data_IF_252907691814
#
_entry.id   IF_252907691814
#
_cell.length_a   1.000
_cell.length_b   1.000
_cell.length_c   1.000
_cell.angle_alpha   90.00
_cell.angle_beta   90.00
_cell.angle_gamma   90.00
#
_symmetry.space_group_name_H-M   'P 1'
#
loop_
_entity.id
_entity.type
_entity.pdbx_description
1 polymer ?
#
# COMPACT_ATOMS: atom_id res chain seq x y z
N UNK A 1 17.77 22.89 -3.27
CA UNK A 1 16.39 22.31 -3.66
C UNK A 1 15.98 21.20 -2.40
N UNK A 2 15.04 21.23 -1.92
CA UNK A 2 14.43 19.80 -0.87
C UNK A 2 14.18 19.13 -1.97
N UNK A 3 14.96 17.81 -1.56
CA UNK A 3 14.76 16.35 -2.37
C UNK A 3 13.35 15.68 -1.86
N UNK A 4 11.96 15.33 -2.51
CA UNK A 4 11.03 14.83 -1.94
C UNK A 4 11.59 13.28 -1.54
N UNK A 5 10.97 13.08 -0.66
CA UNK A 5 10.89 11.47 0.36
C UNK A 5 10.11 10.87 -0.17
N UNK A 6 9.77 9.33 -0.38
CA UNK A 6 8.74 8.27 -0.36
C UNK A 6 8.77 7.73 0.32
N UNK A 7 8.24 7.35 1.25
CA UNK A 7 8.18 6.04 2.28
C UNK A 7 7.28 4.58 2.43
N UNK A 8 7.58 3.88 1.50
CA UNK A 8 6.75 2.74 1.55
C UNK A 8 6.75 1.93 2.59
N UNK A 9 5.36 1.79 2.85
CA UNK A 9 4.46 1.29 4.11
C UNK A 9 4.36 -0.38 3.07
N UNK A 10 5.31 -1.55 3.91
CA UNK A 10 4.70 -2.88 3.38
C UNK A 10 4.70 -3.98 4.71
N UNK A 11 3.24 -4.15 5.22
CA UNK A 11 2.51 -4.94 6.15
C UNK A 11 3.21 -6.30 5.18
N UNK A 12 3.93 -6.93 6.24
CA UNK A 12 4.44 -8.57 6.15
C UNK A 12 3.81 -9.26 7.34
N UNK A 13 3.43 -10.90 6.40
CA UNK A 13 2.69 -11.53 7.13
C UNK A 13 3.08 -13.07 6.56
N UNK A 14 3.80 -13.72 7.41
CA UNK A 14 4.80 -14.95 6.09
C UNK A 14 4.96 -14.79 4.89
N UNK A 15 5.40 -13.94 4.60
CA UNK A 15 5.99 -13.27 3.19
C UNK A 15 8.07 -13.53 3.06
N UNK A 16 8.42 -14.38 3.89
CA UNK A 16 9.73 -14.47 3.76
C UNK A 16 10.22 -14.73 2.46
N UNK A 17 9.70 -15.44 1.78
CA UNK A 17 9.92 -15.75 -0.16
C UNK A 17 9.57 -14.74 -0.88
N UNK A 18 8.25 -13.70 -0.72
CA UNK A 18 8.21 -12.73 -1.52
C UNK A 18 8.82 -11.34 -1.61
N UNK A 19 10.13 -10.89 0.25
CA UNK A 19 10.11 -10.01 0.56
C UNK A 19 11.29 -9.95 -0.08
N UNK A 20 12.28 -10.71 -0.83
CA UNK A 20 13.76 -10.15 -1.48
C UNK A 20 13.27 -9.71 -2.84
N UNK A 21 12.49 -10.48 -3.89
CA UNK A 21 12.49 -10.23 -4.94
C UNK A 21 11.27 -8.81 -4.81
N UNK A 22 9.91 -8.11 -3.95
CA UNK A 22 9.33 -6.89 -3.94
C UNK A 22 10.43 -5.81 -3.75
N UNK A 23 11.60 -6.46 -2.52
CA UNK A 23 12.64 -4.98 -2.19
C UNK A 23 13.57 -4.79 -3.73
N UNK A 24 14.04 -5.93 -4.17
CA UNK A 24 14.75 -5.87 -5.87
C UNK A 24 14.12 -5.36 -6.93
N UNK A 25 12.98 -5.59 -7.03
CA UNK A 25 11.73 -4.50 -8.33
C UNK A 25 11.73 -3.21 -7.66
N UNK A 26 11.68 -3.47 -6.14
CA UNK A 26 10.45 -1.65 -5.68
C UNK A 26 11.44 -0.81 -6.17
N UNK A 27 13.10 -0.94 -5.45
CA UNK A 27 14.43 -0.58 -5.53
C UNK A 27 14.87 0.02 -6.92
N UNK A 28 14.70 -0.86 -8.06
CA UNK A 28 14.64 -0.88 -9.74
C UNK A 28 14.07 0.26 -9.67
N UNK A 29 12.72 0.40 -10.09
CA UNK A 29 11.79 1.66 -10.14
C UNK A 29 12.65 2.89 -9.31
N UNK A 30 12.67 2.77 -8.44
CA UNK A 30 12.82 4.31 -7.70
C UNK A 30 14.27 4.79 -8.22
N UNK A 31 15.04 4.25 -8.79
CA UNK A 31 16.25 4.24 -9.91
C UNK A 31 15.95 5.23 -10.95
N UNK A 32 14.95 4.91 -11.46
CA UNK A 32 14.44 5.60 -12.34
C UNK A 32 13.78 6.91 -12.11
N UNK A 33 12.99 7.31 -10.98
CA UNK A 33 12.49 8.13 -10.49
C UNK A 33 13.58 9.08 -10.29
N UNK A 34 13.75 10.48 -11.06
CA UNK A 34 14.49 11.64 -10.47
C UNK A 34 14.39 12.42 -9.43
N UNK A 35 15.40 12.88 -9.13
CA UNK A 35 15.16 13.82 -8.12
C UNK A 35 14.50 13.57 -6.56
N UNK A 36 14.16 11.96 -5.99
CA UNK A 36 13.62 11.52 -4.87
C UNK A 36 14.42 11.29 -4.14
N UNK A 37 14.27 10.74 -2.93
CA UNK A 37 14.47 9.41 -1.96
C UNK A 37 13.74 9.18 -1.42
N UNK A 38 13.87 7.58 -0.77
CA UNK A 38 12.67 6.95 -0.55
C UNK A 38 13.51 5.94 0.74
N UNK A 39 12.66 5.48 1.46
CA UNK A 39 12.69 4.57 2.53
C UNK A 39 11.55 3.67 2.55
N UNK A 40 11.82 2.54 3.04
CA UNK A 40 11.66 1.34 3.32
C UNK A 40 10.54 0.99 4.60
N UNK A 41 9.81 0.86 5.05
CA UNK A 41 9.22 0.35 6.61
C UNK A 41 8.74 -0.60 6.40
N UNK A 42 9.07 -2.30 7.06
CA UNK A 42 8.64 -2.99 6.84
C UNK A 42 7.93 -3.43 7.80
N UNK A 43 6.69 -3.66 8.29
CA UNK A 43 5.80 -4.03 9.27
C UNK A 43 5.90 -5.10 9.42
N UNK A 44 6.30 -6.01 10.29
CA UNK A 44 5.99 -7.80 10.54
C UNK A 44 4.85 -7.76 11.41
N UNK A 45 3.75 -8.34 10.81
CA UNK A 45 2.80 -8.47 11.90
C UNK A 45 2.85 -9.77 12.82
N UNK A 46 4.20 -10.43 13.42
CA UNK A 46 4.07 -11.64 14.00
C UNK A 46 4.40 -13.25 13.26
N UNK A 47 4.94 -12.60 12.21
CA UNK A 47 5.19 -13.86 11.22
C UNK A 47 5.76 -14.70 12.34
N UNK A 48 5.09 -16.14 10.95
CA UNK A 48 5.50 -17.74 12.08
C UNK A 48 6.90 -18.42 11.47
N UNK A 49 7.34 -17.48 10.50
CA UNK A 49 8.65 -18.26 9.35
C UNK A 49 9.78 -17.03 9.49
N UNK A 50 10.47 -17.24 8.43
CA UNK A 50 11.66 -16.69 8.23
C UNK A 50 11.69 -14.83 7.81
N UNK A 51 10.34 -14.23 7.56
CA UNK A 51 10.02 -13.10 7.57
C UNK A 51 10.79 -12.05 7.92
N UNK A 52 11.07 -12.20 9.39
CA UNK A 52 11.28 -10.58 10.61
C UNK A 52 13.26 -11.17 10.14
N UNK A 53 13.56 -12.20 10.21
CA UNK A 53 14.80 -12.22 9.93
C UNK A 53 15.48 -11.62 8.46
N UNK A 54 14.60 -12.03 7.58
CA UNK A 54 14.45 -11.31 6.15
C UNK A 54 14.61 -9.65 6.12
N UNK A 55 13.48 -9.07 6.89
CA UNK A 55 14.00 -7.37 6.68
C UNK A 55 14.96 -6.99 7.85
N UNK A 56 15.14 -7.99 8.84
CA UNK A 56 16.34 -7.55 9.84
C UNK A 56 18.01 -7.10 8.58
N UNK A 57 17.89 -8.62 7.73
CA UNK A 57 19.22 -8.59 6.95
C UNK A 57 19.12 -7.90 6.23
N UNK A 58 17.95 -7.39 5.58
CA UNK A 58 17.55 -5.82 4.62
C UNK A 58 18.15 -4.49 5.01
N UNK A 59 17.99 -4.43 6.31
CA UNK A 59 18.17 -3.29 7.04
C UNK A 59 19.44 -3.38 7.94
N UNK A 60 20.24 -4.49 7.68
CA UNK A 60 21.80 -4.18 8.15
C UNK A 60 22.65 -4.02 6.83
N UNK A 61 21.75 -4.05 5.67
CA UNK A 61 22.29 -3.55 3.97
C UNK A 61 21.86 -2.39 3.82
N UNK A 62 21.08 -1.78 3.90
CA UNK A 62 20.48 -0.49 3.86
C UNK A 62 19.73 0.11 4.59
N UNK A 63 20.84 1.02 4.54
CA UNK A 63 20.37 2.59 5.98
C UNK A 63 18.85 3.17 5.58
N UNK A 64 18.13 2.76 4.16
CA UNK A 64 16.98 3.36 4.06
C UNK A 64 15.84 2.33 4.63
N UNK A 65 15.94 0.93 4.74
CA UNK A 65 15.24 0.06 5.59
C UNK A 65 14.97 0.15 7.00
N UNK A 66 14.00 1.04 7.31
CA UNK A 66 13.37 0.23 8.98
C UNK A 66 12.31 -0.62 9.07
N UNK A 67 12.25 -0.94 10.27
CA UNK A 67 11.31 -2.05 10.48
C UNK A 67 10.60 -1.80 11.85
N UNK A 68 9.09 -2.52 11.90
CA UNK A 68 8.85 -2.40 13.24
C UNK A 68 8.27 -4.34 13.69
N UNK A 69 8.29 -4.91 14.54
CA UNK A 69 7.53 -5.89 14.70
C UNK A 69 6.86 -6.10 15.92
N UNK A 70 5.81 -6.51 15.30
CA UNK A 70 4.72 -6.95 16.62
C UNK A 70 5.18 -9.02 16.95
N UNK A 71 4.52 -8.44 18.44
CA UNK A 71 5.01 -9.24 19.37
C UNK A 71 3.98 -10.67 19.23
N UNK A 72 3.11 -10.50 17.95
CA UNK A 72 1.99 -11.62 17.86
C UNK A 72 1.33 -10.90 16.53
N UNK A 73 0.12 -11.53 15.79
CA UNK A 73 -0.73 -11.12 14.63
C UNK A 73 -1.51 -9.99 15.62
N UNK A 74 -1.67 -8.54 14.69
CA UNK A 74 -2.47 -7.67 14.91
C UNK A 74 -3.76 -7.32 13.96
N UNK A 75 -3.01 -7.94 12.88
CA UNK A 75 -4.16 -7.66 11.10
C UNK A 75 -3.06 -6.55 10.82
N UNK A 76 -3.19 -6.86 9.26
CA UNK A 76 -2.89 -6.06 8.36
C UNK A 76 -3.30 -4.37 8.84
N UNK A 77 -4.50 -4.35 8.88
CA UNK A 77 -4.64 -2.37 9.44
C UNK A 77 -4.02 -2.00 10.53
N UNK A 78 -3.42 -2.88 11.39
CA UNK A 78 -2.87 -2.19 12.38
C UNK A 78 -1.18 -1.98 11.98
N UNK A 79 -0.85 -2.94 11.01
CA UNK A 79 0.41 -2.98 10.40
C UNK A 79 0.93 -1.84 9.44
N UNK A 80 -0.14 -1.76 8.64
CA UNK A 80 -0.12 0.04 7.48
C UNK A 80 -0.42 0.66 8.48
N UNK A 81 -1.06 0.89 9.72
CA UNK A 81 -0.77 2.14 10.60
C UNK A 81 0.24 2.76 11.32
N UNK A 82 1.16 1.20 11.93
CA UNK A 82 2.00 1.51 12.64
C UNK A 82 3.25 1.57 11.57
N UNK A 83 3.38 1.60 10.41
CA UNK A 83 4.20 1.97 9.31
C UNK A 83 4.04 3.24 8.77
N UNK A 84 2.68 4.02 8.35
CA UNK A 84 2.10 5.33 8.46
C UNK A 84 2.70 6.07 9.62
N UNK A 85 2.76 5.88 11.06
CA UNK A 85 3.32 6.50 12.04
C UNK A 85 4.54 6.58 11.86
N UNK A 86 5.44 5.59 11.82
CA UNK A 86 6.97 5.57 11.21
C UNK A 86 7.46 6.23 10.14
N UNK A 87 6.79 6.64 9.47
CA UNK A 87 6.94 7.29 8.03
C UNK A 87 7.33 8.81 8.02
N UNK A 88 8.81 9.18 7.41
CA UNK A 88 9.08 10.61 7.66
C UNK A 88 8.91 11.06 6.05
N UNK A 89 8.72 10.36 4.94
CA UNK A 89 8.45 11.50 3.86
C UNK A 89 7.81 11.79 3.48
N UNK A 90 7.42 12.61 2.81
CA UNK A 90 6.91 13.61 2.30
C UNK A 90 5.13 13.17 1.51
N UNK A 91 5.79 12.16 0.56
CA UNK A 91 5.02 10.76 0.52
C UNK A 91 4.71 9.77 0.92
N UNK A 92 3.94 9.06 1.52
CA UNK A 92 3.53 7.73 2.09
C UNK A 92 2.98 6.94 0.48
N UNK A 93 3.32 5.70 0.54
CA UNK A 93 2.81 4.39 -0.41
C UNK A 93 2.91 3.14 0.63
N UNK A 94 1.66 2.49 0.58
CA UNK A 94 1.49 1.01 1.11
C UNK A 94 1.33 -0.08 -0.01
N UNK A 95 2.44 -1.08 0.37
CA UNK A 95 2.30 -1.96 -0.94
C UNK A 95 2.00 -3.42 -0.16
N UNK A 96 1.42 -4.19 -0.60
CA UNK A 96 1.98 -5.50 -0.27
C UNK A 96 3.11 -6.40 -1.01
N UNK A 97 3.64 -6.96 -0.02
CA UNK A 97 4.79 -7.89 -0.27
C UNK A 97 5.25 -8.67 -1.21
N UNK A 98 3.91 -9.10 -1.39
CA UNK A 98 3.15 -10.28 -2.47
C UNK A 98 3.75 -10.36 -4.51
N UNK A 99 4.18 -8.82 -4.64
CA UNK A 99 3.97 -8.22 -6.16
C UNK A 99 2.90 -8.60 -6.87
N UNK A 100 1.82 -8.44 -6.37
CA UNK A 100 0.67 -8.35 -6.60
C UNK A 100 0.17 -6.67 -7.03
N UNK A 101 0.98 -5.98 -6.75
CA UNK A 101 1.02 -4.43 -6.67
C UNK A 101 2.04 -4.38 -7.54
N UNK A 102 1.81 -4.13 -8.61
CA UNK A 102 3.32 -3.59 -9.48
C UNK A 102 3.99 -2.05 -8.97
N UNK A 103 4.93 -3.03 -8.89
CA UNK A 103 6.23 -1.28 -8.28
C UNK A 103 6.59 -0.62 -9.87
N UNK A 104 6.10 -0.87 -11.07
CA UNK A 104 6.03 -0.05 -12.33
C UNK A 104 4.91 1.15 -12.09
N UNK A 105 3.81 1.30 -11.43
CA UNK A 105 3.38 2.12 -11.40
C UNK A 105 3.65 3.17 -9.93
N UNK A 106 4.27 3.33 -9.68
CA UNK A 106 4.97 4.10 -8.58
C UNK A 106 5.27 5.58 -9.04
N UNK A 107 6.11 5.51 -10.44
CA UNK A 107 6.91 7.13 -11.22
C UNK A 107 4.68 7.50 -11.33
N UNK A 108 4.06 6.79 -11.61
CA UNK A 108 3.00 7.27 -12.26
C UNK A 108 1.92 7.70 -11.23
N UNK A 109 1.90 7.20 -10.59
CA UNK A 109 1.24 7.59 -8.69
C UNK A 109 2.11 8.65 -8.04
N UNK A 110 3.23 8.68 -7.76
CA UNK A 110 4.03 9.74 -7.65
C UNK A 110 3.51 10.92 -8.21
N UNK A 111 3.94 11.29 -9.69
CA UNK A 111 3.12 12.16 -10.63
C UNK A 111 2.46 13.06 -9.92
N UNK A 112 0.96 11.77 -10.12
CA UNK A 112 -0.36 12.10 -9.82
C UNK A 112 -0.37 12.85 -8.16
N UNK A 113 0.18 12.46 -7.08
CA UNK A 113 0.19 13.63 -5.61
C UNK A 113 1.49 14.71 -5.71
N UNK A 114 2.30 14.42 -6.79
CA UNK A 114 3.42 15.77 -6.43
C UNK A 114 3.38 16.69 -7.21
N UNK A 115 2.24 16.74 -8.71
CA UNK A 115 2.89 17.43 -9.81
C UNK A 115 1.33 17.62 -10.81
N UNK A 116 0.46 16.66 -10.28
CA UNK A 116 -0.62 17.27 -11.04
C UNK A 116 -2.12 17.22 -10.10
N UNK A 117 -1.93 17.70 -8.77
CA UNK A 117 -2.45 18.31 -7.52
C UNK A 117 -3.47 17.57 -7.13
N UNK A 118 -3.51 16.29 -7.16
CA UNK A 118 -4.43 14.59 -6.49
C UNK A 118 -3.60 15.00 -4.98
N UNK A 119 -4.25 14.05 -3.75
CA UNK A 119 -3.75 14.91 -2.55
C UNK A 119 -3.57 12.83 -2.49
N UNK A 120 -4.21 12.19 -3.14
CA UNK A 120 -4.25 10.67 -3.16
C UNK A 120 -4.30 10.18 -4.90
N UNK A 121 -3.08 8.49 -4.79
CA UNK A 121 -3.54 8.16 -6.13
C UNK A 121 -3.58 6.37 -5.76
N UNK A 122 -4.73 6.00 -6.20
CA UNK A 122 -4.91 4.53 -5.78
C UNK A 122 -4.57 3.59 -7.14
N UNK A 123 -4.15 2.50 -6.82
CA UNK A 123 -4.47 1.31 -8.10
C UNK A 123 -5.54 0.73 -8.20
N UNK A 124 -6.18 0.89 -8.85
CA UNK A 124 -7.22 0.48 -9.05
C UNK A 124 -7.18 -1.16 -9.91
N UNK A 125 -7.46 -2.46 -9.35
CA UNK A 125 -7.05 -3.97 -10.03
C UNK A 125 -8.52 -4.36 -10.94
N UNK A 126 -8.27 -3.94 -11.85
CA UNK A 126 -8.96 -4.24 -12.95
C UNK A 126 -9.08 -6.13 -13.59
N UNK A 127 -9.89 -6.93 -13.07
CA UNK A 127 -10.16 -8.04 -13.38
C UNK A 127 -10.16 -8.69 -14.55
N UNK A 128 -9.29 -9.58 -14.85
CA UNK A 128 -9.14 -10.41 -16.11
C UNK A 128 -10.28 -11.20 -16.57
N UNK A 129 -10.63 -11.07 -17.76
CA UNK A 129 -12.04 -11.41 -18.56
C UNK A 129 -12.36 -13.11 -18.26
N UNK A 130 -13.04 -13.56 -17.04
CA UNK A 130 -13.23 -14.73 -16.96
C UNK A 130 -13.23 -15.13 -15.47
N UNK A 131 -13.54 -13.83 -14.93
CA UNK A 131 -14.81 -14.00 -13.48
C UNK A 131 -16.17 -14.32 -13.60
N UNK A 132 -16.18 -15.53 -12.74
CA UNK A 132 -17.61 -15.92 -13.38
C UNK A 132 -18.88 -14.86 -13.17
N UNK A 133 -19.78 -14.59 -13.73
CA UNK A 133 -20.75 -13.59 -14.37
C UNK A 133 -21.80 -13.47 -12.99
N UNK A 134 -21.56 -14.10 -12.07
CA UNK A 134 -22.70 -14.54 -10.49
C UNK A 134 -21.90 -13.70 -9.04
N UNK A 135 -20.08 -13.74 -9.95
CA UNK A 135 -19.49 -13.36 -8.94
C UNK A 135 -19.54 -11.70 -9.29
N UNK A 136 -19.70 -11.45 -9.85
CA UNK A 136 -19.38 -9.88 -10.64
C UNK A 136 -20.79 -9.06 -10.50
N UNK A 137 -22.16 -9.69 -10.08
CA UNK A 137 -23.36 -9.26 -9.95
C UNK A 137 -23.74 -9.16 -8.70
N UNK A 138 -23.68 -10.01 -8.02
CA UNK A 138 -23.92 -9.78 -6.46
C UNK A 138 -22.53 -8.94 -5.89
N UNK A 139 -21.25 -8.50 -6.28
CA UNK A 139 -20.30 -7.70 -6.16
C UNK A 139 -20.70 -6.41 -6.88
N UNK A 140 -21.46 -6.59 -7.60
CA UNK A 140 -22.19 -4.87 -8.20
C UNK A 140 -23.08 -4.55 -7.44
N UNK A 141 -24.10 -5.17 -6.66
CA UNK A 141 -25.32 -4.90 -6.03
C UNK A 141 -24.96 -4.45 -4.73
N UNK A 142 -23.88 -5.27 -3.84
CA UNK A 142 -23.15 -4.99 -2.65
C UNK A 142 -22.45 -3.37 -2.51
N UNK A 143 -21.82 -3.56 -3.66
CA UNK A 143 -21.16 -1.77 -3.64
C UNK A 143 -22.52 -0.70 -3.95
N UNK A 144 -23.16 -1.04 -5.01
CA UNK A 144 -24.41 -0.47 -5.15
C UNK A 144 -25.16 0.16 -3.85
N UNK A 145 -25.48 -0.93 -3.41
CA UNK A 145 -26.21 -0.46 -1.63
C UNK A 145 -25.43 0.29 -0.88
N UNK A 146 -24.09 -0.42 -0.95
CA UNK A 146 -23.10 0.52 0.28
C UNK A 146 -23.04 1.73 -0.28
N UNK A 147 -22.74 2.23 -1.58
CA UNK A 147 -22.69 3.50 -2.04
C UNK A 147 -23.72 4.48 -1.54
N UNK A 148 -24.71 3.63 -1.55
CA UNK A 148 -26.08 4.65 -1.38
C UNK A 148 -26.63 4.66 0.22
N UNK A 149 -25.79 3.68 1.30
CA UNK A 149 -26.08 3.95 2.36
C UNK A 149 -25.26 4.97 3.23
N UNK A 150 -23.89 4.49 2.43
CA UNK A 150 -22.36 5.26 3.16
C UNK A 150 -22.12 6.38 2.56
N UNK A 151 -22.49 6.93 1.44
CA UNK A 151 -21.67 7.93 0.29
C UNK A 151 -20.51 7.84 0.53
N UNK A 152 -19.83 6.52 0.40
CA UNK A 152 -18.59 6.32 0.24
C UNK A 152 -18.10 5.38 -1.35
N UNK A 153 -17.38 6.66 -2.26
CA UNK A 153 -16.98 5.41 -3.23
C UNK A 153 -16.00 4.09 -3.26
N UNK A 154 -16.84 3.08 -2.65
CA UNK A 154 -15.93 2.19 -2.24
C UNK A 154 -16.45 1.22 -4.28
N UNK A 155 -15.25 1.39 -4.82
CA UNK A 155 -15.16 1.17 -5.67
C UNK A 155 -14.97 -0.28 -5.98
N UNK A 156 -15.31 -1.66 -6.88
CA UNK A 156 -14.70 -2.72 -6.73
C UNK A 156 -13.48 -3.02 -7.74
N UNK A 157 -12.78 -3.27 -6.66
CA UNK A 157 -11.54 -3.82 -7.18
C UNK A 157 -10.15 -2.60 -6.32
N UNK A 158 -10.81 -1.36 -5.22
CA UNK A 158 -9.87 -0.82 -4.48
C UNK A 158 -8.93 -1.31 -3.67
N UNK A 159 -7.83 -1.57 -3.71
CA UNK A 159 -7.07 -2.23 -3.06
C UNK A 159 -6.38 -1.41 -2.34
N UNK A 160 -5.49 -1.72 -1.42
CA UNK A 160 -4.55 -0.68 0.06
C UNK A 160 -3.58 -0.48 -0.84
N UNK A 161 -3.25 -0.53 -2.03
CA UNK A 161 -2.53 0.37 -2.79
C UNK A 161 -2.35 1.31 -3.24
N UNK A 162 -1.76 2.53 -2.18
CA UNK A 162 -2.32 3.53 -2.76
C UNK A 162 -1.06 4.50 -2.22
N UNK A 163 -1.07 5.62 -2.87
CA UNK A 163 0.22 6.85 -3.00
C UNK A 163 -0.16 8.19 -2.60
N UNK A 164 -0.41 8.56 -0.99
CA UNK A 164 -0.63 9.42 -0.31
C UNK A 164 0.39 10.79 -0.37
N UNK A 165 -0.37 11.95 -0.26
CA UNK A 165 0.97 12.94 0.35
C UNK A 165 1.00 13.03 2.00
N UNK A 166 1.81 13.75 2.55
CA UNK A 166 2.05 13.93 4.02
C UNK A 166 0.26 14.33 4.88
N UNK A 167 -0.19 15.41 4.23
CA UNK A 167 -1.38 15.88 4.34
C UNK A 167 -2.41 14.87 4.80
N UNK A 168 -2.77 14.04 3.81
CA UNK A 168 -3.58 13.04 3.96
C UNK A 168 -2.85 11.57 5.14
N UNK A 169 -1.86 11.89 4.92
CA UNK A 169 -1.02 10.73 6.10
C UNK A 169 -1.50 11.20 7.92
N UNK A 170 -0.97 12.65 7.56
CA UNK A 170 -1.84 13.07 9.03
C UNK A 170 -3.01 12.95 9.43
N UNK A 171 -3.71 13.17 8.42
CA UNK A 171 -5.30 13.58 8.49
C UNK A 171 -6.06 12.14 8.87
N UNK A 172 -5.09 10.95 8.49
CA UNK A 172 -5.00 9.27 9.13
C UNK A 172 -4.79 9.17 10.12
N UNK A 173 -3.43 9.58 10.60
CA UNK A 173 -3.10 9.37 11.63
C UNK A 173 -3.84 10.14 13.10
N UNK A 174 -4.21 11.16 12.71
CA UNK A 174 -5.08 11.93 13.65
C UNK A 174 -6.44 11.89 14.26
N UNK A 175 -6.87 10.47 13.45
CA UNK A 175 -8.17 9.86 13.37
C UNK A 175 -7.76 8.84 14.79
N UNK A 176 -8.62 9.17 15.87
CA UNK A 176 -8.84 8.48 17.34
C UNK A 176 -10.14 6.97 17.03
N UNK A 177 -9.99 6.77 15.89
CA UNK A 177 -10.95 5.83 16.12
C UNK A 177 -10.64 3.91 16.35
N UNK A 178 -11.14 3.18 17.28
CA UNK A 178 -10.47 2.13 17.71
C UNK A 178 -10.62 0.96 16.80
N UNK A 179 -11.23 1.07 15.93
CA UNK A 179 -11.72 0.02 14.71
C UNK A 179 -10.94 0.37 13.28
N UNK A 180 -10.22 1.21 13.08
CA UNK A 180 -9.35 1.30 11.77
C UNK A 180 -9.50 0.46 10.45
N UNK A 181 -10.72 0.82 10.09
CA UNK A 181 -11.04 0.08 8.66
C UNK A 181 -10.07 0.93 7.60
N UNK A 182 -8.82 0.88 7.19
CA UNK A 182 -8.29 2.05 6.21
C UNK A 182 -8.73 2.42 5.18
N UNK A 183 -9.30 1.73 4.50
CA UNK A 183 -10.16 1.78 3.06
C UNK A 183 -11.29 2.81 3.31
N UNK A 184 -11.74 2.69 4.37
CA UNK A 184 -13.23 3.53 4.49
C UNK A 184 -12.55 4.87 5.08
N UNK A 185 -11.71 5.18 5.78
CA UNK A 185 -10.39 6.12 6.44
C UNK A 185 -10.46 6.99 5.40
N UNK A 186 -9.54 6.51 4.35
CA UNK A 186 -9.15 6.78 2.83
C UNK A 186 -10.56 7.79 2.26
N UNK A 187 -12.08 6.78 2.08
CA UNK A 187 -12.93 7.72 1.73
C UNK A 187 -13.37 8.21 2.65
N UNK A 188 -13.57 8.16 3.80
CA UNK A 188 -14.18 9.39 4.53
C UNK A 188 -13.73 11.00 4.95
N UNK A 189 -12.46 10.86 4.50
CA UNK A 189 -11.41 11.89 4.36
C UNK A 189 -11.77 13.36 3.48
N UNK A 190 -12.05 12.60 2.40
CA UNK A 190 -12.67 13.01 1.06
C UNK A 190 -11.79 13.79 0.53
N UNK A 191 -10.33 13.58 0.44
CA UNK A 191 -9.66 13.94 -0.83
C UNK A 191 -9.52 13.64 -1.84
N UNK A 192 -8.89 14.99 -2.93
CA UNK A 192 -9.17 14.36 -4.38
C UNK A 192 -8.30 13.11 -5.02
N UNK A 193 -9.00 11.95 -4.91
CA UNK A 193 -7.79 10.62 -5.73
C UNK A 193 -8.28 10.30 -7.02
N UNK A 194 -6.75 10.33 -7.44
CA UNK A 194 -6.72 9.78 -8.74
C UNK A 194 -6.74 8.23 -8.72
N UNK A 195 -7.39 7.27 -9.82
CA UNK A 195 -7.07 5.93 -10.03
C UNK A 195 -6.62 5.72 -10.86
N UNK A 196 -5.36 4.78 -10.81
CA UNK A 196 -4.63 3.94 -11.95
C UNK A 196 -5.31 2.44 -12.58
N UNK A 197 -5.92 2.38 -12.99
CA UNK A 197 -5.85 0.88 -13.71
C UNK A 197 -4.70 0.26 -13.71
N UNK A 198 -4.87 -1.28 -13.32
CA UNK A 198 -3.85 -1.75 -13.54
C UNK A 198 -4.00 -3.50 -13.68
N UNK A 199 -4.22 -4.12 -14.65
CA UNK A 199 -3.50 -5.96 -14.21
C UNK A 199 -2.81 -6.28 -13.46
N UNK A 200 -3.42 -7.43 -12.34
CA UNK A 200 -2.85 -8.43 -11.19
C UNK A 200 -1.95 -8.81 -12.27
N UNK A 201 -0.63 -9.14 -11.70
CA UNK A 201 0.00 -10.43 -11.90
C UNK A 201 -0.19 -11.32 -10.79
N UNK A 202 -0.17 -12.89 -11.27
CA UNK A 202 -0.14 -14.03 -10.57
C UNK A 202 0.76 -13.54 -9.34
N UNK A 203 0.44 -14.21 -8.26
CA UNK A 203 1.16 -14.36 -7.02
C UNK A 203 2.41 -15.42 -7.19
N UNK A 204 3.66 -14.75 -7.11
CA UNK A 204 4.95 -15.21 -7.95
C UNK A 204 5.32 -16.50 -6.79
N UNK A 205 4.45 -16.48 -5.59
CA UNK A 205 4.97 -17.36 -4.50
C UNK A 205 3.76 -18.04 -4.24
N UNK A 206 3.32 -19.61 -3.72
CA UNK A 206 2.07 -19.83 -3.20
C UNK A 206 2.47 -20.19 -1.94
N UNK A 207 2.21 -19.39 -0.89
CA UNK A 207 2.15 -20.11 0.44
C UNK A 207 1.72 -21.62 0.76
N UNK A 208 2.51 -22.25 0.77
CA UNK A 208 2.30 -23.73 1.53
C UNK A 208 1.49 -23.69 2.50
#
# INVERSE_FOLDING_TARGET
>A
LHMNKISVIVPCFNEEESLPAFYEETQKVFKEINNIDYEFIFVDDGSGDDTLETIKRLAENDYRVRYVAFSRNFGKESAMYAGLKEAVGDYCVIMDADLQHPPALLPAMYEAVSSEGYDLCGGLRIGREGDGRIRSMFSKTFYKIGRKLTHMDMSDGCGDFRMMSRTVTNAILDMKEYNRYMKGLFSFVGFETKWIEYESVERVFICS
#
